data_IF_667395719361
#
_entry.id   IF_667395719361
#
_cell.length_a   1.000
_cell.length_b   1.000
_cell.length_c   1.000
_cell.angle_alpha   90.00
_cell.angle_beta   90.00
_cell.angle_gamma   90.00
#
_symmetry.space_group_name_H-M   'P 1'
#
loop_
_entity.id
_entity.type
_entity.pdbx_description
1 polymer ?
#
# COMPACT_ATOMS: atom_id res chain seq x y z
N UNK A 1 -59.06 -25.03 -48.35
CA UNK A 1 -57.86 -24.90 -48.42
C UNK A 1 -57.64 -23.60 -47.44
N UNK A 2 -57.29 -23.24 -46.22
CA UNK A 2 -57.43 -21.82 -45.29
C UNK A 2 -55.38 -22.12 -45.21
N UNK A 3 -55.44 -20.63 -45.77
CA UNK A 3 -54.22 -20.26 -45.62
C UNK A 3 -53.78 -19.71 -44.16
N UNK A 4 -52.98 -20.44 -43.08
CA UNK A 4 -52.22 -19.91 -42.22
C UNK A 4 -51.41 -18.70 -42.37
N UNK A 5 -51.31 -17.24 -41.66
CA UNK A 5 -50.12 -16.81 -41.90
C UNK A 5 -49.09 -16.75 -40.50
N UNK A 6 -47.61 -17.01 -41.05
CA UNK A 6 -46.47 -17.15 -40.00
C UNK A 6 -46.39 -15.54 -39.16
N UNK A 7 -46.49 -15.67 -37.55
CA UNK A 7 -46.30 -14.68 -37.41
C UNK A 7 -44.55 -15.19 -37.01
N UNK A 8 -43.72 -13.42 -37.34
CA UNK A 8 -42.46 -13.81 -37.35
C UNK A 8 -42.36 -13.12 -35.81
N UNK A 9 -41.98 -13.32 -34.66
CA UNK A 9 -41.71 -12.65 -33.57
C UNK A 9 -40.41 -11.99 -33.88
N UNK A 10 -39.62 -11.06 -33.59
CA UNK A 10 -38.49 -10.58 -33.72
C UNK A 10 -38.17 -10.26 -32.20
N UNK A 11 -37.01 -11.14 -31.63
CA UNK A 11 -36.83 -10.96 -30.21
C UNK A 11 -35.86 -10.16 -30.30
N UNK A 12 -36.25 -8.36 -29.87
CA UNK A 12 -35.13 -7.52 -29.84
C UNK A 12 -33.94 -7.91 -28.41
N UNK A 13 -33.19 -8.25 -28.99
CA UNK A 13 -31.95 -8.42 -27.66
C UNK A 13 -31.81 -6.94 -27.36
N UNK A 14 -32.36 -6.37 -26.10
CA UNK A 14 -31.86 -5.07 -25.57
C UNK A 14 -30.22 -5.63 -25.24
N UNK A 15 -28.89 -4.80 -25.70
CA UNK A 15 -27.51 -4.55 -25.60
C UNK A 15 -27.46 -3.74 -24.06
N UNK A 16 -27.66 -4.23 -23.16
CA UNK A 16 -27.14 -3.33 -21.97
C UNK A 16 -26.12 -3.00 -22.19
N UNK A 17 -25.88 -1.77 -22.73
CA UNK A 17 -24.16 -1.36 -22.35
C UNK A 17 -23.90 -1.18 -20.80
N UNK A 18 -23.20 -2.36 -20.22
CA UNK A 18 -22.55 -1.53 -18.87
C UNK A 18 -22.14 -0.56 -19.38
N UNK A 19 -21.94 0.77 -18.31
CA UNK A 19 -21.70 1.34 -18.06
C UNK A 19 -19.69 1.10 -17.26
N UNK A 20 -18.94 1.38 -18.41
CA UNK A 20 -17.66 1.16 -17.40
C UNK A 20 -17.61 2.06 -16.31
N UNK A 21 -17.34 1.57 -14.78
CA UNK A 21 -17.09 2.05 -13.44
C UNK A 21 -15.98 2.83 -13.99
N UNK A 22 -16.04 4.02 -14.12
CA UNK A 22 -15.28 5.23 -14.31
C UNK A 22 -14.22 5.02 -12.47
N UNK A 23 -12.93 4.33 -12.86
CA UNK A 23 -12.35 4.69 -11.82
C UNK A 23 -11.65 5.82 -11.49
N UNK A 24 -12.35 6.03 -10.23
CA UNK A 24 -11.78 7.36 -9.19
C UNK A 24 -10.57 7.70 -9.74
N UNK A 25 -10.47 8.95 -9.41
CA UNK A 25 -9.00 9.68 -10.11
C UNK A 25 -8.05 9.39 -9.28
N UNK A 26 -6.72 9.04 -9.59
CA UNK A 26 -5.43 7.81 -8.79
C UNK A 26 -5.26 10.05 -8.02
N UNK A 27 -4.92 9.96 -7.08
CA UNK A 27 -3.97 11.30 -6.47
C UNK A 27 -2.40 11.19 -5.83
N UNK A 28 -1.62 11.44 -6.90
CA UNK A 28 -0.29 11.34 -6.19
C UNK A 28 0.13 11.91 -5.04
N UNK A 29 0.39 11.23 -3.91
CA UNK A 29 0.89 11.77 -2.55
C UNK A 29 2.69 11.63 -2.75
N UNK A 30 2.92 12.99 -2.73
CA UNK A 30 4.72 13.03 -3.10
C UNK A 30 5.24 13.62 -1.57
N UNK A 31 5.76 12.88 -1.05
CA UNK A 31 6.54 12.96 0.30
C UNK A 31 8.54 13.04 -0.42
N UNK A 32 8.89 13.83 -0.65
CA UNK A 32 10.18 14.97 -0.65
C UNK A 32 11.26 15.20 0.25
N UNK A 33 12.56 14.90 0.08
CA UNK A 33 13.30 15.72 0.32
C UNK A 33 14.18 16.54 -0.46
N UNK A 34 14.65 16.80 -0.18
CA UNK A 34 16.18 17.71 -1.35
C UNK A 34 16.44 16.50 -2.80
N UNK A 35 16.86 15.82 -2.32
CA UNK A 35 17.23 14.58 -3.14
C UNK A 35 16.15 13.51 -3.26
N UNK A 36 15.64 13.09 -2.42
CA UNK A 36 14.76 11.81 -2.25
C UNK A 36 13.13 11.91 -2.54
N UNK A 37 12.41 11.48 -3.07
CA UNK A 37 10.83 10.84 -3.73
C UNK A 37 10.85 9.60 -3.02
N UNK A 38 9.55 9.60 -2.02
CA UNK A 38 8.82 8.56 -2.24
C UNK A 38 7.31 8.85 -2.40
N UNK A 39 6.98 8.15 -3.44
CA UNK A 39 5.75 8.59 -3.80
C UNK A 39 4.73 7.46 -3.95
N UNK A 40 3.66 7.84 -3.49
CA UNK A 40 2.77 6.76 -3.55
C UNK A 40 1.41 6.97 -4.18
N UNK A 41 0.16 6.71 -4.93
CA UNK A 41 -0.68 6.53 -5.25
C UNK A 41 -1.97 6.57 -4.34
N UNK A 42 -3.26 6.72 -4.51
CA UNK A 42 -4.56 6.39 -3.96
C UNK A 42 -5.85 6.51 -4.59
N UNK A 43 -6.84 6.00 -4.34
CA UNK A 43 -8.01 6.76 -4.87
C UNK A 43 -8.82 6.27 -3.74
N UNK A 44 -10.05 7.18 -3.36
CA UNK A 44 -11.50 6.64 -2.59
C UNK A 44 -11.66 4.86 -2.73
N UNK A 45 -11.65 4.46 -1.60
CA UNK A 45 -12.01 3.32 -1.45
C UNK A 45 -11.43 2.22 -2.30
N UNK A 46 -9.89 2.57 -2.42
CA UNK A 46 -8.81 1.56 -2.86
C UNK A 46 -7.79 1.35 -2.13
N UNK A 47 -7.02 0.14 -2.43
CA UNK A 47 -5.79 -0.01 -1.77
C UNK A 47 -4.42 1.60 -2.15
N UNK A 48 -3.92 1.80 -1.33
CA UNK A 48 -2.76 2.57 -1.39
C UNK A 48 -1.40 2.12 -2.09
N UNK A 49 -0.99 2.69 -2.94
CA UNK A 49 0.08 1.81 -3.79
C UNK A 49 1.15 2.31 -3.40
N UNK A 50 2.21 1.61 -3.67
CA UNK A 50 3.62 2.27 -3.61
C UNK A 50 4.05 2.24 -5.01
N UNK A 51 4.68 3.49 -5.69
CA UNK A 51 4.97 3.86 -6.89
C UNK A 51 6.39 3.86 -6.72
N UNK A 52 7.14 4.81 -5.81
CA UNK A 52 8.69 5.27 -6.24
C UNK A 52 8.92 5.44 -5.00
N UNK A 53 10.34 5.01 -4.88
CA UNK A 53 11.33 5.31 -3.73
C UNK A 53 12.72 5.19 -4.35
N UNK A 54 13.48 6.71 -4.19
CA UNK A 54 14.56 7.09 -4.97
C UNK A 54 15.42 8.23 -5.41
N UNK A 55 15.76 8.49 -6.08
CA UNK A 55 16.31 10.06 -6.39
C UNK A 55 14.77 10.73 -7.00
N UNK A 56 15.04 12.19 -6.50
CA UNK A 56 13.80 12.96 -6.31
C UNK A 56 13.63 13.10 -7.84
N UNK A 57 11.73 12.90 -8.18
CA UNK A 57 11.26 13.03 -8.89
C UNK A 57 10.50 14.46 -9.06
N UNK A 58 11.24 15.52 -9.86
CA UNK A 58 10.32 16.99 -10.02
C UNK A 58 9.09 17.32 -10.48
N UNK A 59 8.38 16.40 -11.77
CA UNK A 59 7.30 16.07 -11.67
C UNK A 59 6.69 14.48 -11.76
N UNK A 60 5.87 14.26 -10.47
CA UNK A 60 5.09 12.96 -9.81
C UNK A 60 3.89 12.67 -10.94
N UNK A 61 3.54 14.07 -11.53
CA UNK A 61 2.00 14.10 -11.86
C UNK A 61 1.63 12.50 -13.12
N UNK A 62 2.47 12.22 -14.06
CA UNK A 62 2.46 11.07 -14.85
C UNK A 62 2.23 10.29 -14.00
N UNK A 63 2.91 9.57 -13.31
CA UNK A 63 2.35 8.63 -12.44
C UNK A 63 1.15 8.26 -12.34
N UNK A 64 0.41 9.27 -11.77
CA UNK A 64 -1.16 9.17 -11.75
C UNK A 64 -1.90 8.10 -12.83
N UNK A 65 -1.30 8.24 -13.99
CA UNK A 65 -1.27 6.98 -15.30
C UNK A 65 -1.07 5.70 -15.02
N UNK A 66 -0.29 5.65 -13.75
CA UNK A 66 0.16 3.92 -13.86
C UNK A 66 -0.90 3.09 -13.28
N UNK A 67 -0.88 2.08 -14.03
CA UNK A 67 -1.27 0.77 -13.37
C UNK A 67 -0.69 -0.03 -12.83
N UNK A 68 -0.70 -0.59 -11.91
CA UNK A 68 0.33 -2.16 -11.35
C UNK A 68 -1.30 -3.31 -12.51
N UNK A 69 -0.60 -4.22 -13.26
CA UNK A 69 -0.81 -5.15 -13.37
C UNK A 69 -1.44 -6.09 -12.56
N UNK A 70 -3.26 -6.34 -12.46
CA UNK A 70 -3.84 -7.02 -11.12
C UNK A 70 -3.54 -8.45 -12.47
N UNK A 71 -2.90 -9.55 -11.80
CA UNK A 71 -3.37 -10.56 -12.48
C UNK A 71 -4.60 -11.36 -11.54
N UNK A 72 -5.22 -11.86 -12.00
CA UNK A 72 -6.89 -12.60 -11.14
C UNK A 72 -6.12 -13.43 -9.82
N UNK A 73 -4.95 -14.19 -9.91
CA UNK A 73 -4.30 -15.29 -9.29
C UNK A 73 -3.43 -14.97 -8.57
N UNK A 74 -2.98 -13.70 -8.58
CA UNK A 74 -1.55 -12.59 -8.37
C UNK A 74 -2.07 -11.75 -7.01
N UNK A 75 -1.67 -11.94 -7.00
CA UNK A 75 -1.64 -10.59 -5.14
C UNK A 75 -0.99 -9.25 -6.17
N UNK A 76 -1.20 -8.27 -5.26
CA UNK A 76 -0.91 -6.76 -5.55
C UNK A 76 0.32 -6.34 -5.30
N UNK A 77 1.23 -6.53 -5.58
CA UNK A 77 2.83 -6.07 -5.49
C UNK A 77 3.40 -5.06 -4.89
N UNK A 78 2.12 -3.70 -5.56
CA UNK A 78 3.43 -2.72 -4.90
C UNK A 78 1.79 -1.92 -3.65
N UNK A 79 1.49 -2.84 -2.70
CA UNK A 79 0.27 -2.16 -1.63
C UNK A 79 1.62 -1.39 -0.39
N UNK A 80 1.15 -0.51 -0.76
CA UNK A 80 2.34 0.15 0.42
C UNK A 80 1.94 0.02 2.03
N UNK A 81 0.94 -0.46 2.66
CA UNK A 81 0.81 -1.12 3.67
C UNK A 81 0.03 -2.43 3.31
N UNK A 82 0.43 -3.56 3.16
CA UNK A 82 0.00 -4.72 2.72
C UNK A 82 -1.08 -4.99 4.38
N UNK A 83 -2.45 -5.96 4.09
CA UNK A 83 -2.57 -6.25 5.66
C UNK A 83 -3.22 -7.97 5.26
N UNK A 84 -3.11 -8.57 6.20
CA UNK A 84 -3.42 -9.91 6.12
C UNK A 84 -4.90 -9.99 5.44
N UNK A 85 -5.21 -11.19 4.48
CA UNK A 85 -6.02 -10.64 4.26
C UNK A 85 -6.41 -10.35 2.60
N UNK A 86 -7.87 -10.54 1.78
CA UNK A 86 -8.05 -10.39 0.53
C UNK A 86 -7.44 -10.91 -0.44
N UNK A 87 -6.44 -10.53 -1.44
CA UNK A 87 -5.68 -10.78 -2.15
C UNK A 87 -4.07 -10.98 -1.85
N UNK A 88 -3.82 -10.23 -1.12
CA UNK A 88 -2.60 -9.95 -0.38
C UNK A 88 -1.83 -12.13 -0.01
N UNK A 89 -0.92 -12.64 -0.62
CA UNK A 89 0.08 -13.66 -0.04
C UNK A 89 1.14 -13.49 0.26
N UNK A 90 1.39 -12.28 0.05
CA UNK A 90 3.24 -11.77 0.52
C UNK A 90 3.12 -11.26 1.93
N UNK A 91 4.19 -11.59 2.62
CA UNK A 91 4.22 -11.06 4.20
C UNK A 91 3.99 -10.15 4.54
N UNK A 92 2.69 -9.96 5.18
CA UNK A 92 1.44 -8.69 5.63
C UNK A 92 2.43 -7.93 6.46
N UNK A 93 2.48 -6.65 6.47
CA UNK A 93 2.67 -5.28 7.25
C UNK A 93 1.22 -5.29 8.75
N UNK A 94 0.81 -5.74 8.93
CA UNK A 94 -0.09 -5.79 9.43
C UNK A 94 -1.35 -7.19 9.15
N UNK A 95 -1.15 -8.53 10.40
CA UNK A 95 -1.92 -9.03 11.24
C UNK A 95 -2.77 -9.10 12.20
N UNK A 96 -4.41 -9.22 11.83
CA UNK A 96 -5.06 -8.69 13.08
C UNK A 96 -6.05 -9.36 12.79
N UNK A 97 -6.27 -10.62 14.35
CA UNK A 97 -7.32 -10.69 15.22
C UNK A 97 -8.48 -10.00 15.22
N UNK A 98 -9.61 -9.69 14.62
CA UNK A 98 -10.87 -8.57 14.50
C UNK A 98 -11.76 -9.40 15.82
N UNK A 99 -12.30 -8.27 16.67
CA UNK A 99 -13.07 -8.67 18.15
C UNK A 99 -14.31 -10.05 17.64
N UNK A 100 -14.60 -10.35 16.15
CA UNK A 100 -15.71 -10.87 16.01
C UNK A 100 -15.14 -12.65 15.31
N UNK A 101 -13.88 -12.30 15.40
CA UNK A 101 -12.79 -13.56 15.22
C UNK A 101 -12.01 -14.02 13.87
N UNK A 102 -12.81 -12.50 12.87
CA UNK A 102 -12.55 -12.56 11.62
C UNK A 102 -10.76 -12.14 11.50
N UNK A 103 -9.79 -13.35 10.27
CA UNK A 103 -8.80 -12.23 10.30
C UNK A 103 -8.23 -11.59 8.87
N UNK A 104 -9.52 -11.68 8.14
CA UNK A 104 -9.25 -10.86 6.87
C UNK A 104 -9.30 -9.53 7.36
N UNK A 105 -8.19 -8.38 6.77
CA UNK A 105 -8.48 -7.05 6.59
C UNK A 105 -8.30 -6.86 5.50
N UNK A 106 -8.80 -5.55 4.65
CA UNK A 106 -8.49 -5.03 3.72
C UNK A 106 -8.47 -3.27 3.73
N UNK A 107 -7.18 -2.89 4.00
CA UNK A 107 -7.40 -1.43 3.95
C UNK A 107 -7.19 -0.31 3.01
N UNK A 108 -8.47 0.21 3.46
CA UNK A 108 -8.97 1.08 1.91
C UNK A 108 -8.55 2.84 2.15
N UNK A 109 -8.27 2.99 1.40
CA UNK A 109 -7.90 5.28 1.43
C UNK A 109 -8.95 5.87 1.79
N UNK A 110 -8.98 6.43 2.87
CA UNK A 110 -9.82 7.76 2.94
C UNK A 110 -9.61 9.06 2.55
N UNK A 111 -8.31 8.98 3.29
CA UNK A 111 -7.54 10.74 3.10
C UNK A 111 -6.05 10.97 3.33
N UNK A 112 -5.09 11.75 2.99
CA UNK A 112 -4.51 12.26 2.85
C UNK A 112 -4.29 13.48 3.85
N UNK A 113 -3.16 14.22 4.51
CA UNK A 113 -2.96 15.95 4.53
C UNK A 113 -1.53 15.39 4.34
N UNK A 114 -0.92 17.06 3.69
CA UNK A 114 1.02 16.87 3.71
C UNK A 114 0.43 18.58 5.36
N UNK A 115 1.71 18.81 6.04
CA UNK A 115 1.81 19.65 6.80
C UNK A 115 3.29 20.24 7.05
N UNK A 116 3.79 21.57 6.94
CA UNK A 116 4.75 22.11 7.39
C UNK A 116 4.84 22.02 8.72
N UNK A 117 5.93 21.51 9.49
CA UNK A 117 5.96 21.06 10.94
C UNK A 117 6.86 22.77 11.47
N UNK A 118 7.18 22.96 12.54
CA UNK A 118 7.65 24.46 13.41
C UNK A 118 8.84 24.40 12.87
N UNK A 119 9.81 23.70 12.40
CA UNK A 119 10.77 23.29 11.37
C UNK A 119 10.73 23.69 10.02
N UNK A 120 11.25 24.41 9.34
CA UNK A 120 10.48 24.56 7.81
C UNK A 120 11.20 23.44 6.51
N UNK A 121 12.37 22.98 7.63
CA UNK A 121 12.91 21.84 7.04
C UNK A 121 12.28 20.26 6.89
N UNK A 122 11.45 20.66 7.64
CA UNK A 122 10.45 19.31 8.26
C UNK A 122 9.14 18.95 7.66
N UNK A 123 8.85 18.26 6.79
CA UNK A 123 7.14 18.05 6.67
C UNK A 123 6.88 16.44 6.94
N UNK A 124 5.77 16.99 7.37
CA UNK A 124 4.84 15.57 8.12
C UNK A 124 3.41 15.21 6.76
N UNK A 125 3.27 13.91 6.34
CA UNK A 125 2.61 13.33 5.68
C UNK A 125 1.93 12.27 6.84
N UNK A 126 0.32 12.26 6.31
CA UNK A 126 -0.05 11.27 7.08
C UNK A 126 -1.14 10.42 6.00
N UNK A 127 -1.42 9.50 5.72
CA UNK A 127 -2.14 8.75 4.76
C UNK A 127 -3.00 7.99 5.93
N UNK A 128 -4.41 8.30 5.47
CA UNK A 128 -5.46 7.60 6.47
C UNK A 128 -5.57 6.59 5.71
N UNK A 129 -5.91 5.21 6.23
CA UNK A 129 -6.77 3.77 5.53
C UNK A 129 -7.84 3.54 7.06
N UNK A 130 -8.66 3.06 6.58
CA UNK A 130 -9.74 2.16 7.04
C UNK A 130 -9.88 0.75 6.90
N UNK A 131 -10.24 -0.26 7.38
CA UNK A 131 -10.61 -1.81 7.32
C UNK A 131 -12.05 -1.34 6.38
N UNK A 132 -12.50 -2.30 5.13
CA UNK A 132 -13.54 -2.08 4.55
C UNK A 132 -14.71 -2.57 5.19
N UNK A 133 -14.66 -3.57 6.36
CA UNK A 133 -15.79 -4.10 6.67
C UNK A 133 -15.59 -3.86 7.96
N UNK A 134 -14.64 -4.08 8.97
CA UNK A 134 -14.22 -3.81 10.71
C UNK A 134 -13.92 -2.41 11.01
N UNK A 135 -14.25 -1.63 12.08
CA UNK A 135 -13.44 -0.27 12.18
C UNK A 135 -12.36 0.09 12.46
N UNK A 136 -11.68 -0.53 12.01
CA UNK A 136 -10.04 -0.03 12.11
C UNK A 136 -9.35 0.28 11.11
N UNK A 137 -8.95 1.07 11.91
CA UNK A 137 -7.85 2.66 10.99
C UNK A 137 -6.43 2.16 11.58
N UNK A 138 -6.14 2.63 9.70
CA UNK A 138 -4.30 2.40 10.32
C UNK A 138 -4.07 4.43 9.54
N UNK A 139 -3.26 4.99 10.04
CA UNK A 139 -2.70 6.04 9.28
C UNK A 139 -1.19 5.70 9.23
N UNK A 140 -0.36 6.00 8.16
CA UNK A 140 0.98 5.82 7.62
C UNK A 140 1.65 7.41 7.86
N UNK A 141 2.27 7.42 8.76
CA UNK A 141 3.26 9.11 9.13
C UNK A 141 4.33 8.69 8.19
N UNK A 142 4.68 9.63 7.36
CA UNK A 142 5.73 10.02 6.86
C UNK A 142 6.08 11.26 7.41
N UNK A 143 7.51 11.69 7.62
CA UNK A 143 8.24 12.51 8.09
C UNK A 143 8.96 12.78 7.22
N UNK A 144 9.63 13.75 6.25
CA UNK A 144 10.60 13.80 5.48
C UNK A 144 11.61 15.13 6.61
N UNK A 145 12.77 14.97 6.16
CA UNK A 145 13.56 16.22 6.77
C UNK A 145 14.63 16.46 5.37
N UNK A 146 14.24 17.46 4.91
CA UNK A 146 14.36 18.20 3.56
C UNK A 146 15.98 17.71 3.85
N UNK A 147 16.54 18.96 3.88
CA UNK A 147 18.05 19.07 3.86
C UNK A 147 19.26 17.43 4.31
N UNK A 148 18.42 16.75 5.46
CA UNK A 148 19.36 15.80 5.79
C UNK A 148 18.99 14.20 4.44
N UNK A 149 17.81 14.37 3.91
CA UNK A 149 17.65 13.67 3.22
C UNK A 149 17.40 12.45 3.66
N UNK A 150 16.17 12.36 4.81
CA UNK A 150 15.58 11.55 5.56
C UNK A 150 14.18 11.41 5.17
N UNK A 151 13.61 10.17 5.14
CA UNK A 151 12.08 10.03 5.48
C UNK A 151 12.02 8.91 6.25
N UNK A 152 11.40 9.62 7.71
CA UNK A 152 10.73 8.38 8.41
C UNK A 152 9.40 8.14 8.36
N UNK A 153 9.12 6.46 9.09
CA UNK A 153 7.84 6.23 9.04
C UNK A 153 7.33 5.45 9.80
N UNK A 154 5.75 5.34 10.34
CA UNK A 154 5.42 4.75 10.94
C UNK A 154 4.37 4.62 11.25
N UNK A 155 3.20 3.48 11.90
CA UNK A 155 2.08 3.54 11.37
C UNK A 155 1.35 3.28 13.14
N UNK A 156 0.32 4.30 13.06
CA UNK A 156 -0.94 4.23 14.12
C UNK A 156 -2.06 3.52 13.41
N UNK A 157 -2.02 2.57 14.71
CA UNK A 157 -3.81 1.55 14.43
C UNK A 157 -4.74 1.93 15.73
N UNK A 158 -5.79 2.13 15.26
CA UNK A 158 -6.66 2.28 16.02
C UNK A 158 -8.08 1.69 15.66
N UNK A 159 -8.13 0.74 17.05
CA UNK A 159 -9.11 -0.39 17.48
C UNK A 159 -10.57 1.14 17.38
N UNK A 160 -11.69 1.15 16.79
CA UNK A 160 -13.05 1.52 16.75
C UNK A 160 -13.83 0.24 16.54
N UNK A 161 -13.48 -1.33 17.03
CA UNK A 161 -14.31 -2.20 17.38
C UNK A 161 -14.92 -2.49 18.44
N UNK A 162 -16.31 -2.41 19.13
CA UNK A 162 -16.54 -2.67 19.70
C UNK A 162 -16.29 -3.97 20.97
N UNK A 163 -15.11 -4.43 20.44
CA UNK A 163 -14.33 -5.52 21.01
C UNK A 163 -12.68 -5.37 21.63
N UNK A 164 -12.14 -6.11 22.06
CA UNK A 164 -10.61 -6.07 21.73
C UNK A 164 -10.13 -6.74 20.66
N UNK A 165 -9.43 -6.23 19.77
CA UNK A 165 -8.40 -6.92 18.61
C UNK A 165 -7.04 -7.68 19.32
N UNK A 166 -6.73 -8.98 18.53
CA UNK A 166 -5.17 -9.32 18.75
C UNK A 166 -4.62 -8.71 17.14
N UNK A 167 -3.80 -7.67 17.48
CA UNK A 167 -2.45 -7.82 17.05
C UNK A 167 -1.26 -9.01 16.63
N UNK A 168 -1.26 -9.64 15.96
CA UNK A 168 0.18 -10.54 15.68
C UNK A 168 1.28 -10.39 15.46
N UNK A 169 1.27 -9.71 14.28
CA UNK A 169 2.14 -8.37 13.64
C UNK A 169 1.53 -7.19 13.18
N UNK A 170 3.16 -6.32 13.44
CA UNK A 170 2.75 -4.59 12.83
C UNK A 170 4.05 -4.31 12.31
N UNK A 171 4.53 -3.67 11.13
CA UNK A 171 5.54 -3.20 10.84
C UNK A 171 5.23 -1.88 10.41
N UNK A 172 6.07 -1.15 11.05
CA UNK A 172 5.79 0.77 10.85
C UNK A 172 6.41 1.05 9.15
N UNK A 173 6.47 0.18 8.38
CA UNK A 173 6.69 0.38 6.99
C UNK A 173 6.93 -0.81 6.22
N UNK A 174 5.97 -1.06 4.93
CA UNK A 174 6.41 -1.58 4.15
C UNK A 174 7.04 -1.21 2.35
N UNK A 175 7.58 -1.76 2.14
CA UNK A 175 8.32 -1.16 0.81
C UNK A 175 8.30 -1.93 -0.15
N UNK A 176 7.77 -2.35 -1.42
CA UNK A 176 7.87 -3.28 -2.08
C UNK A 176 9.00 -2.73 -2.98
N UNK A 177 10.28 -3.01 -2.74
CA UNK A 177 11.12 -2.45 -3.96
C UNK A 177 10.92 -3.38 -4.86
N UNK A 178 11.49 -2.96 -6.15
CA UNK A 178 11.81 -3.58 -7.50
C UNK A 178 13.14 -3.47 -7.90
N UNK A 179 14.11 -4.81 -7.99
CA UNK A 179 15.63 -4.71 -8.81
C UNK A 179 15.82 -5.98 -9.03
N UNK A 180 16.40 -5.96 -10.06
CA UNK A 180 17.17 -7.29 -10.59
C UNK A 180 17.54 -8.04 -9.66
N UNK A 181 18.00 -7.39 -8.57
CA UNK A 181 19.63 -7.90 -7.21
C UNK A 181 19.40 -7.49 -6.29
N UNK A 182 19.33 -7.79 -5.05
CA UNK A 182 19.01 -7.20 -3.63
C UNK A 182 20.36 -7.48 -3.00
N UNK A 183 21.59 -6.98 -2.75
CA UNK A 183 22.04 -6.65 -1.69
C UNK A 183 21.74 -6.20 -0.34
N UNK A 184 21.86 -6.94 0.75
CA UNK A 184 21.26 -6.76 1.92
C UNK A 184 22.37 -6.47 2.75
N UNK A 185 22.66 -5.16 2.99
CA UNK A 185 24.29 -4.55 4.43
C UNK A 185 23.42 -4.50 5.70
N UNK A 186 24.30 -4.89 6.36
CA UNK A 186 24.02 -4.81 7.97
C UNK A 186 24.94 -4.62 8.64
N UNK A 187 24.73 -3.81 9.83
CA UNK A 187 25.64 -4.35 10.65
C UNK A 187 25.57 -5.24 11.86
N UNK A 188 26.11 -5.77 12.23
CA UNK A 188 26.29 -6.70 13.22
C UNK A 188 27.31 -6.90 14.41
N UNK A 189 27.21 -7.43 15.79
CA UNK A 189 27.71 -6.96 16.39
C UNK A 189 27.60 -7.97 17.55
N UNK A 190 28.94 -8.39 18.49
CA UNK A 190 28.76 -8.88 19.57
C UNK A 190 29.47 -8.20 20.62
N UNK A 191 29.74 -8.26 22.05
CA UNK A 191 30.44 -7.55 23.17
C UNK A 191 31.91 -7.40 22.67
N UNK A 192 32.68 -5.99 22.77
CA UNK A 192 34.11 -5.50 21.74
C UNK A 192 34.02 -5.99 20.60
N UNK A 193 33.03 -6.53 20.06
CA UNK A 193 32.72 -6.53 18.27
C UNK A 193 31.92 -5.41 17.60
N UNK A 194 31.42 -4.56 17.93
CA UNK A 194 30.29 -3.67 17.56
C UNK A 194 30.87 -3.18 15.89
N UNK A 195 29.54 -3.07 15.34
CA UNK A 195 29.73 -2.77 13.81
C UNK A 195 30.46 -3.15 13.41
N UNK A 196 29.89 -5.04 12.68
CA UNK A 196 30.98 -5.55 11.59
C UNK A 196 29.85 -5.81 10.77
N UNK A 197 30.27 -5.00 9.35
CA UNK A 197 29.67 -5.02 8.33
C UNK A 197 29.45 -6.57 7.86
N UNK A 198 28.18 -6.90 7.10
CA UNK A 198 27.62 -8.07 6.72
C UNK A 198 27.11 -7.76 5.72
N UNK A 199 27.45 -8.26 4.35
CA UNK A 199 27.00 -8.45 2.70
C UNK A 199 26.38 -9.74 2.75
N UNK A 200 24.53 -9.83 2.54
CA UNK A 200 24.44 -10.81 1.95
C UNK A 200 23.22 -11.00 0.59
N UNK A 201 23.70 -10.89 -0.36
CA UNK A 201 22.85 -11.30 -1.69
C UNK A 201 21.91 -11.76 -1.36
N UNK A 202 20.62 -11.28 -1.37
CA UNK A 202 19.07 -11.75 -1.33
C UNK A 202 18.73 -12.57 -2.33
N UNK A 203 18.36 -13.94 -2.22
CA UNK A 203 17.27 -15.24 -3.25
C UNK A 203 16.30 -14.77 -2.53
N UNK A 204 15.74 -15.75 -3.34
CA UNK A 204 14.18 -16.37 -3.34
C UNK A 204 14.33 -16.69 -1.76
N UNK A 205 13.17 -16.26 -0.67
CA UNK A 205 12.70 -16.30 0.51
C UNK A 205 12.66 -15.14 1.43
N UNK A 206 12.72 -15.25 2.17
CA UNK A 206 12.88 -14.43 3.80
C UNK A 206 14.59 -14.40 4.51
N UNK A 207 14.49 -13.09 4.55
CA UNK A 207 15.58 -12.43 5.47
C UNK A 207 15.43 -11.93 7.12
N UNK A 208 15.87 -12.39 7.78
CA UNK A 208 15.39 -12.06 8.86
C UNK A 208 16.98 -11.42 9.80
N UNK A 209 16.56 -9.90 10.68
CA UNK A 209 17.74 -9.72 11.22
C UNK A 209 17.28 -9.05 12.67
N UNK A 210 17.55 -9.93 13.34
CA UNK A 210 17.50 -9.82 14.89
C UNK A 210 18.60 -8.61 15.28
N UNK A 211 18.51 -7.92 16.48
CA UNK A 211 19.13 -7.58 17.46
C UNK A 211 18.54 -8.22 18.79
N UNK A 212 19.58 -9.18 19.26
CA UNK A 212 19.77 -10.32 20.71
C UNK A 212 20.51 -9.27 22.00
#
# INVERSE_FOLDING_TARGET
MRKLPYLLSALGAALTAGAAETAAPQRIIDIRTDDISLILSAAPGEEVRFLHFGGRIDDPAPLAGYRSYRHPDHNTEDVAYPAFGGRNYHEPALRVTHADGDLNTELRYVSHRTRQLADDNVTETVVRMTDAVQPLDVELVYTAYARENVITTRAVIRNREKGPVTLHSFYSSAMPLRAEKYLLTHLHGAWTREAQVEHTLLTHGSKSIAST
#
